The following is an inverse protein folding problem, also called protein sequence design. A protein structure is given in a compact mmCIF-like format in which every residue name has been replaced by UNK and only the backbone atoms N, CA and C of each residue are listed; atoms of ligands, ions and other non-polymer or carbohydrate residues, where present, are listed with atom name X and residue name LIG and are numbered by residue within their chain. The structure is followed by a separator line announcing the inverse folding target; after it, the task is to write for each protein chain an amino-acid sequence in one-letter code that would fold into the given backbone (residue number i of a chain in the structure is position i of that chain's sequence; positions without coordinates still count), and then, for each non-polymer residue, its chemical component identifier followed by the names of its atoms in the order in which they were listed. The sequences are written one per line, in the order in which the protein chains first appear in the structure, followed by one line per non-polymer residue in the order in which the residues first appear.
data_IF_365981073727
#
_entry.id   IF_365981073727
#
_cell.length_a   1.000
_cell.length_b   1.000
_cell.length_c   1.000
_cell.angle_alpha   90.00
_cell.angle_beta   90.00
_cell.angle_gamma   90.00
#
_symmetry.space_group_name_H-M   'P 1'
#
loop_
_entity.id
_entity.type
_entity.pdbx_description
1 polymer ?
#
# COMPACT_ATOMS: atom_id res chain seq x y z
N UNK A 1 15.31 22.63 -21.12
CA UNK A 1 14.62 24.29 -20.79
C UNK A 1 13.34 24.07 -19.95
N UNK A 2 13.06 24.51 -18.90
CA UNK A 2 11.87 24.31 -18.49
C UNK A 2 10.52 24.67 -18.57
N UNK A 3 9.76 24.01 -19.18
CA UNK A 3 8.45 24.29 -19.78
C UNK A 3 7.66 24.98 -18.65
N UNK A 4 6.67 25.83 -18.41
CA UNK A 4 6.12 26.41 -17.59
C UNK A 4 4.33 26.67 -18.30
N UNK A 5 3.68 25.86 -17.42
CA UNK A 5 1.91 26.63 -17.61
C UNK A 5 1.52 27.73 -16.98
N UNK A 6 1.29 28.74 -17.47
CA UNK A 6 0.84 29.80 -16.73
C UNK A 6 -0.49 30.47 -17.29
N UNK A 7 -1.56 30.53 -16.04
CA UNK A 7 -2.94 31.38 -16.20
C UNK A 7 -2.86 32.67 -16.06
N UNK A 8 -3.86 33.65 -16.74
CA UNK A 8 -3.80 34.81 -16.37
C UNK A 8 -5.18 35.21 -15.82
N UNK A 9 -5.04 36.14 -14.52
CA UNK A 9 -6.51 36.40 -13.77
C UNK A 9 -6.96 37.22 -14.37
N UNK A 10 -6.61 38.03 -14.80
CA UNK A 10 -7.39 39.31 -16.09
C UNK A 10 -8.55 38.54 -17.11
N UNK A 11 -8.17 37.79 -17.87
CA UNK A 11 -8.68 37.49 -19.06
C UNK A 11 -8.48 35.51 -19.33
N UNK A 12 -8.45 34.79 -18.07
CA UNK A 12 -8.09 33.49 -17.63
C UNK A 12 -7.48 33.04 -18.88
N UNK A 13 -7.03 33.46 -20.28
CA UNK A 13 -6.08 32.64 -20.82
C UNK A 13 -4.74 31.79 -20.48
N UNK A 14 -4.72 31.04 -20.70
CA UNK A 14 -3.83 29.85 -20.70
C UNK A 14 -2.89 29.31 -21.84
N UNK A 15 -1.73 29.56 -21.49
CA UNK A 15 -0.86 29.19 -22.42
C UNK A 15 0.59 28.23 -21.54
N UNK A 16 1.29 28.00 -22.51
CA UNK A 16 2.82 27.34 -22.25
C UNK A 16 4.03 28.05 -22.66
N UNK A 17 4.63 28.71 -21.78
CA UNK A 17 5.86 29.41 -22.10
C UNK A 17 7.31 28.91 -21.79
N UNK A 18 8.38 28.55 -22.34
CA UNK A 18 9.99 27.74 -22.28
C UNK A 18 10.59 28.89 -21.59
N UNK A 19 10.88 28.85 -20.19
CA UNK A 19 11.39 29.87 -19.36
C UNK A 19 13.05 29.68 -19.46
N UNK A 20 13.98 30.44 -19.63
CA UNK A 20 15.40 30.01 -19.48
C UNK A 20 16.06 30.60 -18.16
N UNK A 21 16.35 29.69 -17.44
CA UNK A 21 16.55 29.83 -15.81
C UNK A 21 16.99 31.88 -15.17
N UNK A 22 18.07 32.57 -16.43
CA UNK A 22 18.32 33.75 -16.04
C UNK A 22 16.82 34.70 -16.10
N UNK A 23 15.88 34.42 -16.58
CA UNK A 23 14.59 34.91 -17.01
C UNK A 23 13.82 34.78 -16.23
N UNK A 24 13.94 33.67 -14.87
CA UNK A 24 12.46 33.14 -13.98
C UNK A 24 12.48 34.34 -12.94
N UNK A 25 13.20 34.98 -12.82
CA UNK A 25 12.68 36.74 -11.60
C UNK A 25 11.90 37.86 -12.13
N UNK A 26 11.73 37.44 -14.02
CA UNK A 26 11.18 39.05 -14.58
C UNK A 26 9.50 38.60 -14.46
N UNK A 27 8.87 39.51 -13.78
CA UNK A 27 7.52 39.45 -14.20
C UNK A 27 6.93 39.78 -15.29
N UNK A 28 6.18 38.55 -16.03
CA UNK A 28 5.64 39.08 -17.51
C UNK A 28 4.26 39.16 -17.76
N UNK A 29 4.51 39.32 -18.72
CA UNK A 29 2.84 40.47 -19.20
C UNK A 29 1.79 39.08 -20.19
N UNK A 30 0.84 38.97 -19.69
CA UNK A 30 -0.16 38.34 -20.69
C UNK A 30 -0.07 38.73 -21.93
N UNK A 31 0.20 37.60 -22.75
CA UNK A 31 0.44 38.03 -24.46
C UNK A 31 -1.20 38.55 -24.87
N UNK A 32 -2.35 38.13 -24.39
CA UNK A 32 -3.93 38.90 -24.59
C UNK A 32 -4.26 40.03 -23.86
N UNK A 33 -3.58 40.23 -22.54
CA UNK A 33 -4.40 41.52 -22.01
C UNK A 33 -3.28 42.11 -21.31
N UNK A 34 -1.89 41.89 -21.71
CA UNK A 34 -0.85 42.76 -21.35
C UNK A 34 -0.55 42.84 -19.99
N UNK A 35 -1.65 42.96 -19.08
CA UNK A 35 -1.60 42.51 -17.43
C UNK A 35 -0.08 41.99 -16.98
N UNK A 36 -0.03 42.19 -16.11
CA UNK A 36 1.10 41.39 -14.95
C UNK A 36 0.31 40.54 -14.21
N UNK A 37 -1.14 40.41 -13.80
CA UNK A 37 -1.31 38.83 -13.17
C UNK A 37 -1.72 37.48 -13.57
N UNK A 38 -0.27 37.20 -13.75
CA UNK A 38 -0.03 36.01 -14.30
C UNK A 38 0.00 34.93 -13.09
N UNK A 39 -0.47 33.92 -13.09
CA UNK A 39 -0.16 32.68 -11.74
C UNK A 39 0.43 31.51 -12.48
N UNK A 40 1.49 31.04 -11.97
CA UNK A 40 1.71 29.45 -12.57
C UNK A 40 1.00 28.35 -12.24
N UNK A 41 0.57 27.73 -13.31
CA UNK A 41 -0.11 26.52 -13.07
C UNK A 41 0.97 25.50 -12.16
N UNK A 42 0.33 24.81 -11.32
CA UNK A 42 1.24 23.98 -11.16
C UNK A 42 0.51 22.58 -11.06
N UNK A 43 1.30 21.53 -11.92
CA UNK A 43 0.15 20.22 -12.49
C UNK A 43 0.08 19.68 -11.22
N UNK A 44 -1.02 18.68 -10.90
CA UNK A 44 -1.21 17.72 -10.06
C UNK A 44 0.03 17.07 -9.95
N UNK A 45 0.31 17.20 -8.48
CA UNK A 45 1.63 16.44 -7.92
C UNK A 45 1.24 15.34 -7.78
N UNK A 46 1.37 14.09 -8.91
CA UNK A 46 1.00 12.50 -7.94
C UNK A 46 1.99 12.13 -7.47
N UNK A 47 1.97 12.41 -6.32
CA UNK A 47 3.08 11.46 -5.00
C UNK A 47 3.70 10.50 -5.81
N UNK A 48 4.36 9.90 -6.40
CA UNK A 48 5.26 8.66 -6.66
C UNK A 48 6.13 8.32 -5.21
N UNK A 49 6.07 7.23 -4.57
CA UNK A 49 6.92 6.86 -3.68
C UNK A 49 8.44 6.53 -4.50
N UNK A 50 9.32 7.14 -4.53
CA UNK A 50 10.46 6.82 -5.01
C UNK A 50 11.49 6.08 -3.99
N UNK A 51 11.13 4.95 -3.81
CA UNK A 51 12.18 3.78 -2.82
C UNK A 51 12.29 2.23 -2.67
N UNK A 52 12.74 1.67 -2.10
CA UNK A 52 12.41 0.28 -1.81
C UNK A 52 11.23 0.19 -1.11
N UNK A 53 10.32 -0.71 -1.00
CA UNK A 53 8.98 -0.63 -0.20
C UNK A 53 9.21 -0.91 1.33
N UNK A 54 8.86 0.00 1.58
CA UNK A 54 9.44 0.13 3.58
C UNK A 54 8.39 -0.38 4.12
N UNK A 55 6.93 -0.34 3.52
CA UNK A 55 5.99 -0.92 4.32
C UNK A 55 5.27 -2.15 4.05
N UNK A 56 4.56 -3.21 5.02
CA UNK A 56 4.37 -4.20 4.96
C UNK A 56 3.28 -4.51 3.54
N UNK A 57 2.37 -3.64 2.92
CA UNK A 57 1.75 -3.69 1.91
C UNK A 57 2.45 -3.65 1.19
N UNK A 58 3.37 -3.08 0.29
CA UNK A 58 4.25 -2.63 -0.51
C UNK A 58 4.87 -3.62 -0.73
N UNK A 59 5.77 -4.56 0.20
CA UNK A 59 6.46 -5.98 0.10
C UNK A 59 5.32 -7.11 -0.25
N UNK A 60 3.98 -7.04 0.51
CA UNK A 60 3.30 -8.22 -0.14
C UNK A 60 2.86 -8.09 -1.74
N UNK A 61 2.77 -6.46 -2.14
CA UNK A 61 2.04 -6.22 -3.53
C UNK A 61 3.66 -6.83 -4.68
N UNK A 62 4.42 -6.25 -4.02
CA UNK A 62 5.70 -7.02 -4.90
C UNK A 62 5.87 -8.60 -4.65
N UNK A 63 5.78 -9.30 -3.62
CA UNK A 63 5.54 -10.58 -3.76
C UNK A 63 4.72 -11.06 -4.64
N UNK A 64 3.42 -10.56 -4.65
CA UNK A 64 2.18 -11.45 -5.17
C UNK A 64 3.02 -11.20 -6.77
N UNK A 65 3.45 -9.62 -7.61
CA UNK A 65 3.28 -9.26 -8.62
C UNK A 65 4.73 -10.70 -8.98
N UNK A 66 5.92 -10.78 -8.46
CA UNK A 66 6.71 -11.78 -8.94
C UNK A 66 6.26 -13.69 -9.09
N UNK A 67 5.32 -13.43 -8.11
CA UNK A 67 4.54 -15.19 -8.24
C UNK A 67 3.81 -15.58 -9.52
N UNK A 68 3.51 -14.45 -10.18
CA UNK A 68 2.56 -14.87 -11.33
C UNK A 68 1.30 -15.29 -11.21
N UNK A 69 0.17 -15.58 -12.34
CA UNK A 69 -1.19 -16.00 -12.36
C UNK A 69 -1.31 -17.73 -11.48
N UNK A 70 -0.15 -19.00 -12.15
CA UNK A 70 -0.05 -19.88 -12.22
C UNK A 70 0.51 -19.73 -10.51
N UNK A 71 1.04 -19.68 -9.93
CA UNK A 71 2.16 -20.14 -8.46
C UNK A 71 0.64 -19.10 -7.65
N UNK A 72 -0.03 -18.01 -7.95
CA UNK A 72 -0.71 -17.27 -6.80
C UNK A 72 -2.21 -18.51 -6.78
N UNK A 73 -2.83 -18.93 -7.79
CA UNK A 73 -3.31 -19.51 -7.79
C UNK A 73 -3.41 -21.22 -7.60
N UNK A 74 -1.93 -21.70 -7.51
CA UNK A 74 -1.67 -23.06 -6.80
C UNK A 74 -1.81 -23.00 -4.92
N UNK A 75 -1.25 -21.50 -4.87
CA UNK A 75 -0.95 -21.27 -3.51
C UNK A 75 -2.07 -20.86 -2.62
N UNK A 76 -3.49 -20.07 -3.25
CA UNK A 76 -4.80 -20.14 -2.92
C UNK A 76 -5.28 -21.37 -2.97
N UNK A 77 -5.04 -21.98 -4.02
CA UNK A 77 -5.68 -23.53 -3.50
C UNK A 77 -5.23 -24.39 -2.29
N UNK A 78 -3.98 -24.23 -2.07
CA UNK A 78 -3.91 -25.03 -0.95
C UNK A 78 -3.92 -24.25 -0.01
N UNK A 79 -4.13 -22.81 0.01
CA UNK A 79 -4.68 -22.22 1.51
C UNK A 79 -5.75 -22.91 1.50
N UNK A 80 -7.04 -22.71 0.47
CA UNK A 80 -8.11 -22.76 0.84
C UNK A 80 -8.30 -24.65 1.24
N UNK A 81 -8.10 -25.68 0.37
CA UNK A 81 -8.16 -26.87 0.72
C UNK A 81 -7.14 -27.05 2.10
N UNK A 82 -6.32 -26.58 2.64
CA UNK A 82 -5.38 -26.75 4.28
C UNK A 82 -6.87 -26.02 5.45
N UNK A 83 -7.81 -25.04 4.93
CA UNK A 83 -8.32 -24.40 5.62
C UNK A 83 -9.87 -25.25 5.79
N UNK A 84 -10.35 -25.89 4.52
CA UNK A 84 -11.15 -27.09 4.32
C UNK A 84 -10.92 -28.23 5.28
N UNK A 85 -9.60 -28.34 5.35
CA UNK A 85 -9.28 -30.16 5.97
C UNK A 85 -9.27 -29.75 7.52
N UNK A 86 -9.42 -28.61 7.95
CA UNK A 86 -8.98 -28.60 9.58
C UNK A 86 -7.52 -28.48 9.65
N UNK A 87 -6.88 -29.29 8.88
CA UNK A 87 -5.08 -29.49 8.70
C UNK A 87 -4.69 -28.28 8.85
N UNK A 88 -3.84 -27.68 9.67
CA UNK A 88 -2.77 -27.00 9.45
C UNK A 88 -2.05 -28.00 8.59
N UNK A 89 -1.41 -26.93 7.73
CA UNK A 89 -0.46 -27.33 6.25
C UNK A 89 1.00 -27.78 7.76
N UNK A 90 1.38 -29.03 7.37
CA UNK A 90 2.19 -29.93 7.78
C UNK A 90 3.34 -29.22 6.69
N UNK A 91 3.93 -27.97 7.20
CA UNK A 91 5.01 -27.62 6.43
C UNK A 91 5.31 -25.95 6.70
N UNK A 92 4.67 -24.93 7.60
CA UNK A 92 5.18 -23.98 8.33
C UNK A 92 5.03 -23.86 10.09
N UNK A 93 6.07 -23.76 10.25
CA UNK A 93 5.88 -23.10 11.82
C UNK A 93 5.04 -23.16 12.67
N UNK A 94 4.73 -24.03 13.65
CA UNK A 94 3.84 -23.53 15.02
C UNK A 94 4.67 -21.91 15.08
N UNK A 95 3.67 -20.62 14.91
CA UNK A 95 4.37 -19.34 15.56
C UNK A 95 4.57 -19.19 16.89
N UNK A 96 6.15 -18.57 16.91
CA UNK A 96 7.19 -19.11 18.16
C UNK A 96 6.56 -18.67 19.41
N UNK A 97 5.18 -18.08 19.25
CA UNK A 97 4.08 -18.10 20.53
C UNK A 97 3.47 -19.36 20.88
N UNK A 98 3.20 -20.01 20.07
CA UNK A 98 2.65 -21.12 20.55
C UNK A 98 3.14 -22.24 21.05
N UNK A 99 3.94 -22.52 22.23
CA UNK A 99 4.82 -22.72 22.57
C UNK A 99 4.40 -24.12 23.71
N UNK A 100 3.09 -23.64 24.10
CA UNK A 100 2.24 -25.09 25.09
C UNK A 100 0.89 -24.83 24.79
N UNK A 101 0.38 -25.03 23.97
CA UNK A 101 -1.40 -25.60 23.66
C UNK A 101 -1.32 -26.05 22.43
N UNK A 102 -1.98 -27.35 22.48
CA UNK A 102 -2.01 -28.27 21.93
C UNK A 102 -3.48 -28.56 21.20
N UNK A 103 -4.53 -27.22 22.36
CA UNK A 103 -5.73 -27.54 21.61
C UNK A 103 -6.06 -26.81 20.34
N UNK A 104 -6.55 -27.02 19.59
CA UNK A 104 -7.21 -25.94 18.97
C UNK A 104 -8.50 -25.26 19.25
N UNK A 105 -8.58 -23.87 18.59
CA UNK A 105 -9.77 -23.21 18.99
C UNK A 105 -11.40 -23.49 19.34
N UNK A 106 -11.69 -24.56 18.34
CA UNK A 106 -12.47 -25.44 18.49
C UNK A 106 -13.11 -26.17 19.24
N UNK A 107 -11.44 -27.14 19.88
CA UNK A 107 -11.94 -27.53 21.17
C UNK A 107 -11.79 -26.94 22.69
N UNK A 108 -10.79 -25.87 22.23
CA UNK A 108 -11.58 -24.53 23.43
C UNK A 108 -12.68 -24.69 23.69
N UNK A 109 -13.29 -23.64 22.44
CA UNK A 109 -14.70 -23.41 22.72
C UNK A 109 -16.14 -24.84 23.15
N UNK A 110 -15.43 -26.20 23.04
CA UNK A 110 -16.57 -27.15 23.31
C UNK A 110 -16.20 -27.41 24.63
N UNK A 111 -14.94 -26.83 25.51
CA UNK A 111 -14.65 -27.02 26.98
C UNK A 111 -15.53 -27.09 27.99
N UNK A 112 -15.96 -27.17 29.31
CA UNK A 112 -16.33 -26.43 29.71
C UNK A 112 -15.91 -25.25 30.78
N UNK A 113 -16.43 -24.87 31.35
CA UNK A 113 -16.00 -23.66 32.23
C UNK A 113 -14.41 -24.09 32.62
N UNK A 114 -14.63 -25.01 33.17
CA UNK A 114 -13.34 -25.44 34.50
C UNK A 114 -12.13 -25.74 34.11
N UNK A 115 -13.13 -26.84 32.45
CA UNK A 115 -11.78 -27.40 31.28
C UNK A 115 -10.97 -25.89 31.15
N UNK A 116 -11.59 -25.32 30.81
CA UNK A 116 -10.81 -23.75 29.94
C UNK A 116 -9.94 -23.79 31.27
N UNK A 117 -10.23 -23.22 32.34
CA UNK A 117 -9.45 -22.93 33.56
C UNK A 117 -7.92 -24.01 33.79
N UNK A 118 -8.79 -24.79 33.87
CA UNK A 118 -7.29 -25.77 33.98
C UNK A 118 -6.18 -26.15 32.38
N UNK A 119 -6.54 -25.59 31.40
CA UNK A 119 -6.17 -25.43 30.40
C UNK A 119 -5.60 -24.49 30.16
N UNK A 120 -5.45 -23.04 30.88
CA UNK A 120 -5.18 -21.70 31.08
C UNK A 120 -3.51 -22.02 32.20
N UNK A 121 -3.90 -22.58 33.41
CA UNK A 121 -3.14 -23.16 34.28
C UNK A 121 -1.93 -23.91 33.62
N UNK A 122 -2.15 -25.45 33.16
CA UNK A 122 -1.65 -26.31 32.70
C UNK A 122 -1.18 -26.75 31.55
N UNK A 123 -1.77 -25.98 30.54
CA UNK A 123 -1.22 -26.05 28.92
C UNK A 123 -2.15 -27.61 28.37
N UNK A 124 -2.48 -28.25 29.69
CA UNK A 124 -2.55 -29.67 28.65
C UNK A 124 -4.40 -30.13 28.97
N UNK A 125 -4.72 -30.38 27.43
CA UNK A 125 -5.85 -30.94 27.92
C UNK A 125 -6.60 -31.55 29.12
#
# INVERSE_FOLDING_TARGET
MPEYAYKCLACEHTFSDIVPMKQYKKRRKCPECKEHKLERVLGNVTGFVKGEPETLEHLAARNTEKMGSYELGDKRGKHEEASKKGKKVAGTNEPWYNKKGTATSQEISRMTPQQKARYIEKGTK
#
